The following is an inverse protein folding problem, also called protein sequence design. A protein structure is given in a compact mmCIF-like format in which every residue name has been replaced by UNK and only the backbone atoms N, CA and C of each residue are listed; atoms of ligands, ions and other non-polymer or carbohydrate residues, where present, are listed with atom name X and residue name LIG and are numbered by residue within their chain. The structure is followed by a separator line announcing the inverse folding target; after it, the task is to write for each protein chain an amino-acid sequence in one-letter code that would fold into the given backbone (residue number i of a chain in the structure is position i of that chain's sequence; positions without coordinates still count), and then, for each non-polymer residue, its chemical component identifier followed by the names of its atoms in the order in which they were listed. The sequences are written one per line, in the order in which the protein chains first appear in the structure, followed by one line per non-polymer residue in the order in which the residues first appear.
data_IF_931484060398
#
_entry.id   IF_931484060398
#
_cell.length_a   1.000
_cell.length_b   1.000
_cell.length_c   1.000
_cell.angle_alpha   90.00
_cell.angle_beta   90.00
_cell.angle_gamma   90.00
#
_symmetry.space_group_name_H-M   'P 1'
#
loop_
_entity.id
_entity.type
_entity.pdbx_description
1 polymer ?
#
# COMPACT_ATOMS: atom_id res chain seq x y z
N UNK A 1 -2.86 -24.27 -3.85
CA UNK A 1 -3.74 -22.68 -4.45
C UNK A 1 -3.69 -22.03 -5.27
N UNK A 2 -4.66 -21.79 -5.71
CA UNK A 2 -4.64 -21.53 -7.23
C UNK A 2 -4.30 -20.23 -7.13
N UNK A 3 -2.85 -19.68 -8.19
CA UNK A 3 -2.16 -18.56 -8.37
C UNK A 3 -2.83 -17.80 -9.18
N UNK A 4 -4.18 -17.82 -9.44
CA UNK A 4 -4.85 -16.82 -10.08
C UNK A 4 -5.76 -15.99 -8.88
N UNK A 5 -5.98 -16.30 -8.06
CA UNK A 5 -6.49 -15.89 -6.88
C UNK A 5 -5.77 -15.05 -6.32
N UNK A 6 -6.42 -13.47 -6.32
CA UNK A 6 -5.88 -12.50 -5.61
C UNK A 6 -5.83 -12.57 -3.78
N UNK A 7 -4.43 -12.32 -3.38
CA UNK A 7 -4.57 -12.05 -2.15
C UNK A 7 -5.70 -11.41 -1.22
N UNK A 8 -6.60 -11.94 -0.36
CA UNK A 8 -7.37 -11.77 0.55
C UNK A 8 -7.19 -11.50 2.27
N UNK A 9 -7.46 -10.85 2.91
CA UNK A 9 -7.70 -10.72 4.25
C UNK A 9 -8.16 -12.01 4.72
N UNK A 10 -8.00 -12.54 5.91
CA UNK A 10 -8.82 -13.39 6.46
C UNK A 10 -9.71 -13.45 7.21
N UNK A 11 -11.18 -13.71 6.89
CA UNK A 11 -12.29 -12.67 7.32
C UNK A 11 -12.51 -12.64 8.91
N UNK A 12 -11.71 -13.38 9.76
CA UNK A 12 -10.91 -13.85 11.13
C UNK A 12 -10.31 -13.10 11.16
N UNK A 13 -9.19 -12.02 10.67
CA UNK A 13 -8.18 -11.27 11.07
C UNK A 13 -8.34 -10.62 12.24
N UNK A 14 -7.77 -10.47 13.27
CA UNK A 14 -7.68 -9.67 14.31
C UNK A 14 -7.36 -8.32 14.13
N UNK A 15 -7.88 -7.53 14.94
CA UNK A 15 -7.15 -5.68 15.03
C UNK A 15 -6.14 -5.39 14.34
N UNK A 16 -4.84 -6.11 15.35
CA UNK A 16 -3.38 -6.42 15.03
C UNK A 16 -3.26 -6.54 13.72
N UNK A 17 -3.48 -7.94 13.38
CA UNK A 17 -3.29 -8.44 12.11
C UNK A 17 -3.62 -7.02 10.76
N UNK A 18 -4.78 -6.54 10.76
CA UNK A 18 -5.29 -5.78 10.03
C UNK A 18 -4.89 -4.76 10.56
N UNK A 19 -4.38 -3.91 11.29
CA UNK A 19 -3.21 -2.73 11.05
C UNK A 19 -1.58 -3.08 10.38
N UNK A 20 -1.38 -4.25 10.55
CA UNK A 20 -0.37 -4.82 9.92
C UNK A 20 -0.04 -5.27 8.67
N UNK A 21 -1.54 -5.23 8.60
CA UNK A 21 -1.95 -5.31 6.57
C UNK A 21 -1.77 -4.05 6.30
N UNK A 22 -2.71 -3.27 6.75
CA UNK A 22 -2.37 -1.70 6.11
C UNK A 22 -1.43 -1.06 5.87
N UNK A 23 -0.18 -1.64 7.36
CA UNK A 23 0.93 -0.67 7.39
C UNK A 23 1.68 -1.36 5.99
N UNK A 24 1.83 -2.24 6.47
CA UNK A 24 2.39 -3.04 4.92
C UNK A 24 2.19 -2.29 3.21
N UNK A 25 0.69 -2.16 2.88
CA UNK A 25 0.46 -1.85 2.01
C UNK A 25 0.53 -0.34 2.22
N UNK A 26 0.28 0.47 2.88
CA UNK A 26 0.75 1.89 2.99
C UNK A 26 2.32 2.37 2.77
N UNK A 27 3.19 1.18 3.11
CA UNK A 27 4.87 1.39 3.21
C UNK A 27 4.85 1.27 1.63
N UNK A 28 4.11 0.31 0.95
CA UNK A 28 4.83 0.04 -0.33
C UNK A 28 4.05 1.49 -1.26
N UNK A 29 3.01 1.72 -1.04
CA UNK A 29 2.65 2.91 -1.44
C UNK A 29 3.05 4.06 -1.51
N UNK A 30 3.74 4.12 -0.01
CA UNK A 30 4.83 5.35 0.44
C UNK A 30 6.36 5.33 -1.05
N UNK A 31 6.20 3.83 -1.47
CA UNK A 31 7.20 3.93 -2.82
C UNK A 31 7.26 5.38 -3.68
N UNK A 32 5.77 5.41 -4.17
CA UNK A 32 5.07 5.94 -4.87
C UNK A 32 5.31 7.59 -4.81
N UNK A 33 4.93 7.73 -3.32
CA UNK A 33 5.16 9.73 -2.79
C UNK A 33 6.81 9.42 -2.54
N UNK A 34 8.05 8.97 -1.98
CA UNK A 34 8.97 8.55 -2.42
C UNK A 34 9.80 9.15 -3.82
N UNK A 35 9.13 8.91 -4.84
CA UNK A 35 9.18 9.14 -6.38
C UNK A 35 8.86 10.44 -6.76
N UNK A 36 7.63 10.80 -6.60
CA UNK A 36 6.69 12.13 -6.92
C UNK A 36 6.81 12.66 -6.16
N UNK A 37 5.99 12.43 -5.29
CA UNK A 37 5.96 13.81 -3.60
C UNK A 37 6.43 14.77 -3.70
N UNK A 38 6.20 15.78 -3.21
CA UNK A 38 6.74 16.92 -2.54
C UNK A 38 7.84 16.51 -1.56
N UNK A 39 9.00 17.24 -1.01
CA UNK A 39 9.53 17.07 -0.08
C UNK A 39 8.66 17.10 1.49
N UNK A 40 7.91 17.73 1.58
CA UNK A 40 6.71 18.24 2.54
C UNK A 40 5.87 16.17 2.60
N UNK A 41 5.36 16.22 1.92
CA UNK A 41 4.77 14.84 1.24
C UNK A 41 4.95 13.78 1.90
N UNK A 42 6.09 13.91 1.50
CA UNK A 42 7.31 12.80 1.38
C UNK A 42 8.10 12.61 2.87
N UNK A 43 7.71 14.11 3.90
CA UNK A 43 8.31 13.48 5.30
C UNK A 43 6.92 13.00 6.36
N UNK A 44 5.65 14.28 5.48
CA UNK A 44 4.54 13.22 6.51
C UNK A 44 4.23 12.08 6.34
N UNK A 45 4.00 11.12 5.05
CA UNK A 45 3.94 10.18 4.70
C UNK A 45 4.72 9.25 5.85
N UNK A 46 6.27 9.64 5.97
CA UNK A 46 7.24 8.85 6.88
C UNK A 46 7.17 8.69 7.74
N UNK A 47 7.05 10.09 8.59
CA UNK A 47 6.29 10.36 9.89
C UNK A 47 5.31 9.51 10.07
N UNK A 48 3.95 9.62 9.66
CA UNK A 48 2.91 8.84 10.10
C UNK A 48 3.00 7.51 9.45
N UNK A 49 3.84 6.54 8.88
CA UNK A 49 4.30 5.76 8.84
C UNK A 49 5.07 5.08 10.12
N UNK A 50 6.17 5.60 10.17
CA UNK A 50 6.22 5.56 11.67
C UNK A 50 5.12 5.32 13.01
N UNK A 51 4.50 6.34 12.94
CA UNK A 51 2.99 6.10 13.97
C UNK A 51 2.45 4.63 13.36
N UNK A 52 2.39 4.40 12.19
CA UNK A 52 0.94 3.13 11.97
C UNK A 52 2.24 2.05 12.86
N UNK A 53 3.49 1.66 12.53
CA UNK A 53 4.49 0.75 12.34
C UNK A 53 4.19 0.71 14.02
N UNK A 54 4.22 2.04 14.77
CA UNK A 54 4.52 1.52 15.98
C UNK A 54 3.25 1.37 16.81
N UNK A 55 2.09 1.49 16.40
CA UNK A 55 0.66 0.98 16.78
C UNK A 55 1.25 -0.22 16.44
N UNK A 56 0.87 -1.04 15.36
CA UNK A 56 0.98 -2.47 14.62
C UNK A 56 2.00 -3.31 15.66
N UNK A 57 3.27 -2.66 16.31
CA UNK A 57 3.95 -3.01 17.55
C UNK A 57 3.04 -3.15 19.00
N UNK A 58 1.93 -2.71 19.27
CA UNK A 58 1.68 -2.09 20.18
C UNK A 58 1.54 -1.10 20.79
N UNK A 59 2.50 -0.34 20.57
CA UNK A 59 2.32 1.04 21.02
C UNK A 59 0.86 1.90 21.47
N UNK A 60 0.89 2.76 22.47
CA UNK A 60 0.03 3.39 22.11
C UNK A 60 0.07 5.13 21.95
N UNK A 61 -0.36 4.89 20.44
CA UNK A 61 0.02 6.21 19.84
C UNK A 61 -1.48 6.80 18.65
N UNK A 62 -2.13 6.24 19.42
CA UNK A 62 -3.72 6.41 18.85
C UNK A 62 -4.44 7.86 18.62
N UNK A 63 -3.52 8.80 19.86
CA UNK A 63 -3.65 10.70 20.18
C UNK A 63 -2.78 11.03 18.87
N UNK A 64 -2.07 10.63 18.63
CA UNK A 64 -0.84 11.13 17.43
C UNK A 64 -1.67 10.30 16.21
N UNK A 65 -1.76 9.07 15.80
CA UNK A 65 -2.75 9.08 14.96
C UNK A 65 -3.78 9.43 14.49
N UNK A 66 -4.59 10.23 15.42
CA UNK A 66 -6.03 10.98 15.18
C UNK A 66 -5.40 12.34 14.48
N UNK A 67 -4.42 13.09 15.53
CA UNK A 67 -3.58 14.23 14.79
C UNK A 67 -2.93 14.37 13.82
N UNK A 68 -2.35 13.06 13.14
CA UNK A 68 -1.74 13.06 11.92
C UNK A 68 -3.09 13.07 10.70
N UNK A 69 -4.21 11.63 11.24
CA UNK A 69 -4.99 11.98 10.69
C UNK A 69 -5.78 13.08 10.05
N UNK A 70 -5.90 14.23 10.74
CA UNK A 70 -6.69 15.75 10.15
C UNK A 70 -5.81 16.53 9.58
N UNK A 71 -4.37 16.14 9.56
CA UNK A 71 -3.39 16.51 8.72
C UNK A 71 -3.39 15.71 7.51
N UNK A 72 -4.17 14.90 6.82
CA UNK A 72 -4.08 14.67 5.99
C UNK A 72 -4.64 15.40 4.88
N UNK A 73 -5.67 16.06 4.63
CA UNK A 73 -6.29 16.86 3.50
C UNK A 73 -5.35 17.94 3.31
N UNK A 74 -4.81 18.56 4.42
CA UNK A 74 -3.34 19.32 3.82
C UNK A 74 -2.11 18.65 3.10
N UNK A 75 -1.99 17.28 3.16
CA UNK A 75 -0.68 16.83 2.21
C UNK A 75 -0.93 16.39 0.77
N UNK A 76 -2.39 16.52 0.18
CA UNK A 76 -3.25 15.94 -0.68
C UNK A 76 -2.94 17.11 -1.35
N UNK A 77 -2.57 17.49 -2.63
CA UNK A 77 -2.37 18.59 -3.41
C UNK A 77 -3.76 18.54 -3.71
N UNK A 78 -4.75 20.05 -3.87
CA UNK A 78 -6.64 20.06 -4.17
C UNK A 78 -6.84 20.83 -5.67
N UNK A 79 -5.03 20.57 -6.04
CA UNK A 79 -5.50 21.30 -7.89
C UNK A 79 -6.14 20.03 -8.58
N UNK A 80 -7.11 19.53 -9.64
CA UNK A 80 -7.39 18.81 -10.17
C UNK A 80 -6.63 17.35 -10.84
N UNK A 81 -5.79 16.87 -9.77
CA UNK A 81 -4.64 16.06 -10.79
C UNK A 81 -5.14 15.11 -11.88
N UNK A 82 -5.08 15.98 -12.65
CA UNK A 82 -5.25 14.39 -14.13
C UNK A 82 -4.63 13.20 -13.70
N UNK A 83 -5.66 12.16 -13.76
CA UNK A 83 -4.57 10.43 -13.75
C UNK A 83 -3.10 10.59 -13.93
N UNK A 84 -2.97 11.23 -15.12
CA UNK A 84 -1.98 11.39 -16.51
C UNK A 84 -0.89 12.26 -15.44
N UNK A 85 -1.03 12.76 -14.80
CA UNK A 85 -0.03 13.62 -13.40
C UNK A 85 0.82 12.71 -12.53
N UNK A 86 1.69 12.78 -12.74
CA UNK A 86 2.85 12.00 -11.38
C UNK A 86 2.13 11.96 -10.19
N UNK A 87 1.73 13.32 -9.98
CA UNK A 87 1.92 14.09 -8.71
C UNK A 87 0.62 13.13 -7.86
N UNK A 88 -0.66 12.41 -9.39
CA UNK A 88 -1.72 11.55 -8.63
C UNK A 88 -1.30 10.38 -7.69
N UNK A 89 -0.04 10.41 -8.06
CA UNK A 89 0.54 9.26 -7.49
C UNK A 89 0.64 9.16 -6.14
N UNK A 90 1.31 10.34 -6.06
CA UNK A 90 1.91 10.89 -4.20
C UNK A 90 0.85 10.92 -4.04
N UNK A 91 -0.56 11.49 -4.13
CA UNK A 91 -1.89 11.83 -3.70
C UNK A 91 -2.21 10.38 -3.04
N UNK A 92 -2.60 9.48 -4.17
CA UNK A 92 -2.76 8.09 -3.94
C UNK A 92 -1.92 7.38 -2.46
N UNK A 93 -0.64 8.14 -2.14
CA UNK A 93 -0.02 7.25 -1.53
C UNK A 93 -0.42 8.07 -0.15
N UNK A 94 -0.64 9.15 0.06
CA UNK A 94 -1.00 9.85 0.93
C UNK A 94 -2.38 9.43 1.70
N UNK A 95 -3.41 9.05 0.26
CA UNK A 95 -4.45 8.27 1.08
C UNK A 95 -4.15 7.57 1.55
N UNK A 96 -3.31 6.18 0.89
CA UNK A 96 -3.16 5.00 1.49
C UNK A 96 -2.90 5.12 3.15
N UNK A 97 -1.72 5.88 2.91
CA UNK A 97 -1.11 6.47 4.55
C UNK A 97 -2.13 6.52 5.45
N UNK A 98 -3.18 7.45 5.17
CA UNK A 98 -4.46 7.56 5.74
C UNK A 98 -5.56 6.70 6.02
N UNK A 99 -5.41 6.08 5.26
CA UNK A 99 -6.43 4.65 5.67
C UNK A 99 -5.31 3.80 6.48
N UNK A 100 -4.49 3.41 6.34
CA UNK A 100 -3.69 3.13 7.68
C UNK A 100 -3.97 3.90 9.14
N UNK A 101 -3.57 4.72 8.99
CA UNK A 101 -3.65 5.54 9.85
C UNK A 101 -5.20 5.27 10.72
N UNK A 102 -6.11 5.37 9.92
CA UNK A 102 -7.59 5.19 9.85
C UNK A 102 -7.84 3.37 10.93
N UNK A 103 -6.85 2.56 9.98
CA UNK A 103 -7.12 1.63 10.44
C UNK A 103 -6.47 1.04 12.32
N UNK A 104 -5.70 2.18 12.62
CA UNK A 104 -5.31 1.82 14.36
C UNK A 104 -6.28 2.33 14.43
N UNK A 105 -7.13 3.43 14.26
CA UNK A 105 -7.97 3.95 15.35
C UNK A 105 -9.09 2.95 15.39
N UNK A 106 -9.70 2.53 13.77
CA UNK A 106 -10.79 1.50 13.57
C UNK A 106 -10.93 0.23 12.46
N UNK A 107 -9.84 -0.65 13.05
CA UNK A 107 -9.10 -1.53 12.46
C UNK A 107 -10.52 -2.76 11.53
N UNK A 108 -10.42 -2.83 10.17
CA UNK A 108 -11.65 -3.39 9.67
C UNK A 108 -11.42 -4.10 8.63
N UNK A 109 -11.46 -5.34 7.82
CA UNK A 109 -11.74 -5.91 7.11
C UNK A 109 -11.88 -5.82 5.77
N UNK A 110 -12.73 -5.06 5.49
CA UNK A 110 -13.36 -4.05 4.25
C UNK A 110 -11.77 -2.88 4.41
N UNK A 111 -12.28 -2.27 4.71
CA UNK A 111 -10.83 -1.66 4.55
C UNK A 111 -9.39 -1.89 4.14
N UNK A 112 -8.44 -2.86 5.13
CA UNK A 112 -7.60 -3.61 4.50
C UNK A 112 -7.68 -4.42 3.01
N UNK A 113 -8.92 -4.67 2.74
CA UNK A 113 -9.26 -5.12 1.01
C UNK A 113 -9.40 -3.66 0.57
N UNK A 114 -9.45 -3.00 0.64
CA UNK A 114 -9.70 -1.81 -0.20
C UNK A 114 -8.54 -0.87 -0.02
N UNK A 115 -7.37 -0.88 0.52
CA UNK A 115 -6.13 -1.04 0.22
C UNK A 115 -5.36 -1.48 -0.17
N UNK A 116 -5.55 -2.51 -0.41
CA UNK A 116 -4.45 -3.91 -0.95
C UNK A 116 -5.66 -3.72 -2.84
N UNK A 117 -6.48 -3.39 -2.64
CA UNK A 117 -7.41 -3.19 -3.90
C UNK A 117 -6.57 -1.77 -4.38
N UNK A 118 -6.73 -0.47 -4.12
CA UNK A 118 -6.36 0.63 -4.35
C UNK A 118 -5.25 0.76 -4.97
N UNK A 119 -4.13 0.01 -3.61
CA UNK A 119 -2.68 -0.13 -4.29
C UNK A 119 -2.33 -0.95 -5.58
N UNK A 120 -3.02 -2.17 -5.79
CA UNK A 120 -2.89 -2.80 -6.83
C UNK A 120 -3.80 -1.94 -8.40
N UNK A 121 -4.27 -1.57 -8.29
CA UNK A 121 -5.01 -0.75 -8.66
C UNK A 121 -4.07 0.53 -9.43
N UNK A 122 -3.34 1.26 -8.16
CA UNK A 122 -2.57 2.34 -8.89
C UNK A 122 -1.01 1.43 -9.46
N UNK A 123 -0.84 0.52 -9.22
CA UNK A 123 0.58 -0.43 -9.60
C UNK A 123 -0.24 -0.44 -11.10
N UNK A 124 -1.34 -1.10 -11.70
CA UNK A 124 -1.89 -1.87 -12.46
C UNK A 124 -1.93 -0.62 -13.65
N UNK A 125 -2.45 0.41 -13.57
CA UNK A 125 -2.56 1.80 -14.04
C UNK A 125 -1.05 2.29 -14.19
N UNK A 126 -0.21 2.05 -13.30
CA UNK A 126 1.47 1.79 -14.19
C UNK A 126 1.90 1.10 -15.28
N UNK A 127 1.93 -0.16 -14.96
CA UNK A 127 2.04 -1.11 -15.97
C UNK A 127 1.32 -0.79 -17.14
N UNK A 128 0.15 -0.72 -17.19
CA UNK A 128 -0.41 0.14 -18.28
C UNK A 128 0.00 1.25 -18.90
N UNK A 129 0.37 2.07 -18.59
CA UNK A 129 1.21 2.84 -18.76
C UNK A 129 2.51 2.57 -19.20
N UNK A 130 3.77 1.92 -18.90
CA UNK A 130 4.49 1.61 -19.09
C UNK A 130 4.93 0.28 -20.32
N UNK A 131 3.74 -0.29 -20.16
CA UNK A 131 3.30 -1.18 -21.72
C UNK A 131 2.81 -0.72 -22.34
N UNK A 132 2.81 0.56 -22.97
CA UNK A 132 2.28 1.18 -24.08
C UNK A 132 1.04 0.42 -24.29
N UNK A 133 0.20 0.03 -23.51
CA UNK A 133 -0.79 -1.09 -23.32
C UNK A 133 -2.34 -0.38 -24.34
N UNK A 134 -2.85 -0.86 -25.28
CA UNK A 134 -4.05 -0.34 -25.23
C UNK A 134 -5.16 -0.91 -24.40
N UNK A 135 -6.51 0.46 -24.30
CA UNK A 135 -7.19 0.39 -23.47
C UNK A 135 -8.43 -1.40 -23.44
N UNK A 136 -8.21 -2.29 -23.38
CA UNK A 136 -8.74 -4.05 -23.23
C UNK A 136 -10.14 -3.49 -22.42
N UNK A 137 -11.22 -3.29 -23.77
CA UNK A 137 -12.25 -3.91 -22.67
C UNK A 137 -12.79 -5.27 -22.36
N UNK A 138 -12.52 -5.80 -21.50
CA UNK A 138 -13.15 -7.41 -21.14
C UNK A 138 -14.60 -7.52 -20.93
N UNK A 139 -15.22 -8.36 -22.08
CA UNK A 139 -16.60 -9.14 -21.79
C UNK A 139 -16.52 -9.52 -20.55
N UNK A 140 -17.97 -9.70 -19.89
CA UNK A 140 -18.19 -10.67 -18.53
C UNK A 140 -18.35 -12.03 -19.35
N UNK A 141 -17.71 -12.64 -17.85
CA UNK A 141 -17.24 -14.21 -18.42
C UNK A 141 -15.91 -14.38 -19.31
N UNK A 142 -14.95 -13.39 -19.59
CA UNK A 142 -14.10 -13.68 -20.30
C UNK A 142 -12.97 -13.20 -19.34
N UNK A 143 -11.47 -14.10 -19.13
CA UNK A 143 -10.38 -14.45 -18.46
C UNK A 143 -9.93 -13.28 -18.72
N UNK A 144 -9.73 -12.15 -17.45
CA UNK A 144 -9.25 -11.06 -17.51
C UNK A 144 -7.21 -10.99 -17.67
N UNK A 145 -7.08 -10.13 -18.37
CA UNK A 145 -5.83 -10.21 -18.54
C UNK A 145 -4.78 -10.21 -17.11
N UNK A 146 -3.77 -11.02 -17.89
CA UNK A 146 -2.91 -11.21 -16.59
C UNK A 146 -2.47 -9.43 -15.93
N UNK A 147 -2.42 -9.65 -14.62
CA UNK A 147 -1.56 -8.70 -14.14
C UNK A 147 -0.58 -8.12 -14.58
N UNK A 148 0.06 -6.61 -14.65
CA UNK A 148 1.68 -6.63 -14.77
C UNK A 148 2.46 -6.72 -13.67
N UNK A 149 3.46 -6.45 -14.44
CA UNK A 149 4.56 -6.83 -13.61
C UNK A 149 4.99 -6.16 -12.10
N UNK A 150 4.69 -4.53 -12.03
CA UNK A 150 4.41 -4.18 -10.53
C UNK A 150 3.37 -4.83 -9.87
N UNK A 151 2.01 -4.94 -10.79
CA UNK A 151 0.67 -5.14 -9.65
C UNK A 151 1.20 -7.08 -9.83
N UNK A 152 1.87 -7.75 -10.23
CA UNK A 152 2.03 -9.24 -10.04
C UNK A 152 3.07 -8.91 -9.09
N UNK A 153 3.99 -8.48 -8.68
CA UNK A 153 5.08 -8.22 -7.77
C UNK A 153 4.45 -8.06 -6.41
N UNK A 154 3.42 -6.76 -6.45
CA UNK A 154 2.72 -6.36 -4.96
C UNK A 154 2.02 -8.06 -4.78
N UNK A 155 1.08 -8.32 -5.61
CA UNK A 155 0.19 -9.82 -5.37
C UNK A 155 1.19 -10.73 -4.75
N UNK A 156 2.52 -10.79 -5.17
CA UNK A 156 3.43 -11.28 -4.34
C UNK A 156 3.85 -10.96 -3.10
N UNK A 157 4.23 -9.84 -2.70
CA UNK A 157 4.18 -9.14 -1.38
C UNK A 157 3.50 -9.49 -0.91
N UNK A 158 2.30 -9.02 -0.82
CA UNK A 158 0.91 -9.21 -0.09
C UNK A 158 0.69 -10.88 0.48
N UNK A 159 1.09 -11.74 -0.40
CA UNK A 159 0.82 -12.98 -0.06
C UNK A 159 1.53 -13.40 0.97
N UNK A 160 3.06 -13.05 0.68
CA UNK A 160 4.18 -12.86 2.12
C UNK A 160 4.10 -13.07 3.31
N UNK A 161 3.09 -11.41 3.30
CA UNK A 161 2.58 -10.29 4.66
C UNK A 161 1.31 -11.70 5.20
N UNK A 162 0.51 -11.98 4.28
CA UNK A 162 -0.39 -12.75 4.54
C UNK A 162 -0.10 -14.27 5.12
N UNK A 163 1.15 -14.99 4.87
CA UNK A 163 1.76 -15.53 5.12
C UNK A 163 2.71 -15.68 6.47
N UNK A 164 3.28 -14.45 6.75
CA UNK A 164 4.05 -14.88 7.76
C UNK A 164 2.66 -14.42 8.90
N UNK A 165 1.51 -13.83 9.22
CA UNK A 165 0.52 -13.85 9.97
C UNK A 165 -0.30 -14.94 10.33
N UNK A 166 -0.26 -15.60 9.06
CA UNK A 166 -1.14 -16.99 9.31
C UNK A 166 0.43 -17.84 9.86
N UNK A 167 1.17 -17.66 10.19
CA UNK A 167 2.26 -18.83 10.93
C UNK A 167 2.06 -18.05 12.13
N UNK A 168 1.45 -17.25 12.33
CA UNK A 168 1.59 -17.01 13.53
C UNK A 168 0.69 -17.36 14.87
N UNK A 169 -0.67 -18.19 13.96
CA UNK A 169 -1.72 -18.84 14.25
C UNK A 169 -1.68 -19.20 15.92
N UNK A 170 -0.70 -20.21 16.34
CA UNK A 170 -0.32 -20.91 17.75
C UNK A 170 0.04 -19.81 18.86
N UNK A 171 0.66 -18.85 18.19
CA UNK A 171 0.73 -17.69 19.34
C UNK A 171 -0.06 -16.74 19.50
N UNK A 172 -0.89 -16.23 18.41
CA UNK A 172 -1.74 -15.00 17.98
C UNK A 172 -3.50 -15.58 18.68
N UNK A 173 -3.50 -16.30 19.63
CA UNK A 173 -4.90 -16.72 19.89
C UNK A 173 -5.52 -15.65 20.99
N UNK A 174 -4.15 -14.61 21.40
CA UNK A 174 -4.69 -13.57 22.06
C UNK A 174 -4.76 -11.85 21.12
N UNK A 175 -4.94 -12.56 19.62
CA UNK A 175 -5.45 -11.31 18.78
C UNK A 175 -4.18 -10.08 18.73
N UNK A 176 -3.00 -10.33 19.46
CA UNK A 176 -1.82 -9.37 19.50
C UNK A 176 -0.68 -10.41 18.38
N UNK A 177 -0.40 -9.39 17.45
CA UNK A 177 1.03 -9.67 16.63
C UNK A 177 2.39 -9.34 17.53
N UNK A 178 2.84 -10.91 17.11
CA UNK A 178 4.36 -10.36 18.17
C UNK A 178 5.45 -9.76 17.51
N UNK A 179 5.90 -8.89 18.34
CA UNK A 179 6.46 -7.70 17.82
C UNK A 179 7.59 -7.92 16.50
N UNK A 180 8.23 -9.48 17.00
CA UNK A 180 9.43 -10.15 16.25
C UNK A 180 8.59 -10.31 15.20
N UNK A 181 7.01 -10.40 14.67
CA UNK A 181 6.71 -10.50 13.17
C UNK A 181 6.55 -9.33 12.36
N UNK A 182 5.89 -8.52 12.92
CA UNK A 182 5.48 -7.46 13.10
C UNK A 182 6.99 -6.57 12.33
N UNK A 183 8.13 -6.49 12.94
CA UNK A 183 9.45 -5.95 12.56
C UNK A 183 10.01 -6.81 11.30
N UNK A 184 9.39 -7.91 11.11
CA UNK A 184 10.19 -8.67 10.18
C UNK A 184 9.30 -8.36 8.52
N UNK A 185 8.06 -8.10 9.18
CA UNK A 185 7.04 -7.54 8.26
C UNK A 185 7.56 -6.25 7.47
N UNK A 186 7.81 -5.21 8.39
CA UNK A 186 8.28 -4.14 8.13
C UNK A 186 9.33 -4.06 7.68
N UNK A 187 10.44 -4.89 8.12
CA UNK A 187 12.02 -5.15 6.54
C UNK A 187 11.27 -5.09 5.60
N UNK A 188 10.26 -6.07 5.33
CA UNK A 188 9.71 -7.16 4.14
C UNK A 188 9.64 -5.48 3.31
N UNK A 189 8.53 -5.15 3.87
CA UNK A 189 7.78 -3.97 3.22
C UNK A 189 8.86 -2.56 3.02
N UNK A 190 9.18 -2.13 3.86
CA UNK A 190 10.43 -1.60 3.57
C UNK A 190 11.54 -1.79 2.37
N UNK A 191 11.86 -3.05 2.70
CA UNK A 191 12.65 -3.91 1.02
C UNK A 191 11.42 -3.87 0.19
N UNK A 192 10.66 -4.08 -0.07
CA UNK A 192 9.85 -4.10 -1.61
C UNK A 192 9.21 -2.61 -1.81
N UNK A 193 9.09 -1.61 -0.98
CA UNK A 193 9.11 -0.29 -1.08
C UNK A 193 10.45 0.41 -1.98
N UNK A 194 11.60 0.38 -1.48
CA UNK A 194 13.19 0.67 -1.98
C UNK A 194 13.00 0.16 -3.82
N UNK A 195 12.39 -1.58 -3.73
CA UNK A 195 12.62 -1.69 -5.20
C UNK A 195 11.93 -1.13 -5.82
N UNK A 196 10.28 -1.24 -5.68
CA UNK A 196 9.81 -0.58 -6.52
C UNK A 196 9.73 0.86 -6.57
N UNK A 197 10.68 1.46 -5.48
CA UNK A 197 10.52 2.90 -6.16
C UNK A 197 12.07 2.95 -7.24
N UNK A 198 12.97 2.48 -6.74
CA UNK A 198 13.57 2.04 -8.21
C UNK A 198 12.51 2.04 -9.31
N UNK A 199 11.80 1.05 -9.26
CA UNK A 199 11.18 0.38 -10.98
C UNK A 199 10.22 1.73 -11.17
N UNK A 200 10.10 2.22 -10.21
CA UNK A 200 9.18 3.03 -10.57
C UNK A 200 10.17 4.68 -11.61
N UNK A 201 11.06 4.54 -10.79
CA UNK A 201 12.04 5.92 -11.28
C UNK A 201 12.27 5.86 -12.51
N UNK A 202 13.09 4.27 -12.62
CA UNK A 202 13.10 3.87 -14.39
C UNK A 202 12.23 4.20 -15.13
N UNK A 203 11.04 3.67 -14.55
CA UNK A 203 9.60 4.24 -15.68
C UNK A 203 9.55 5.48 -15.80
N UNK A 204 9.80 6.38 -14.91
CA UNK A 204 9.39 7.67 -14.88
C UNK A 204 10.38 8.51 -15.46
N UNK A 205 12.19 8.35 -15.80
CA UNK A 205 12.75 8.80 -17.17
C UNK A 205 12.33 8.29 -18.53
N UNK A 206 11.42 7.19 -18.36
CA UNK A 206 11.30 6.83 -19.50
C UNK A 206 9.99 7.52 -19.63
N UNK A 207 8.94 7.33 -19.01
CA UNK A 207 7.84 8.83 -19.37
C UNK A 207 8.15 9.95 -19.46
N UNK A 208 9.67 10.71 -19.44
CA UNK A 208 9.82 12.50 -18.69
C UNK A 208 9.89 12.81 -20.53
N UNK A 209 10.31 11.76 -21.75
CA UNK A 209 9.97 12.20 -23.12
C UNK A 209 9.11 11.89 -24.01
N UNK A 210 7.77 11.42 -22.75
CA UNK A 210 6.41 11.88 -23.47
C UNK A 210 6.02 13.20 -23.69
N UNK A 211 6.29 13.83 -22.95
CA UNK A 211 5.66 15.72 -23.12
C UNK A 211 6.69 16.37 -24.11
N UNK A 212 7.16 15.55 -25.74
CA UNK A 212 7.66 16.51 -26.04
C UNK A 212 7.02 16.03 -27.72
#
# INVERSE_FOLDING_TARGET
MDPSLLPRVPPGASDGELVVICAAVAEHGAALCRVFGTPEQVAWVDGALDLVWAAASGEAVEDECAEALDEVELAIDEEEADTEDPAFFADQSVALVGLALESVLRPSVDKAEDALEELRSSLSSFDFKLSGAQVVVVKYGQPRPPPGPLEQSEITAQRDVLAQLASTVDESRRGVVPPSVVARIRESAEAFAAELAGSVEQAAVLLRDWEA
#
